data_IF_069499249843
#
_entry.id   IF_069499249843
#
_cell.length_a   1.000
_cell.length_b   1.000
_cell.length_c   1.000
_cell.angle_alpha   90.00
_cell.angle_beta   90.00
_cell.angle_gamma   90.00
#
_symmetry.space_group_name_H-M   'P 1'
#
loop_
_entity.id
_entity.type
_entity.pdbx_description
1 polymer ?
#
# COMPACT_ATOMS: atom_id res chain seq x y z
N UNK A 1 -34.81 -5.42 -17.98
CA UNK A 1 -33.74 -4.66 -18.89
C UNK A 1 -32.68 -5.12 -17.78
N UNK A 2 -32.08 -5.58 -17.05
CA UNK A 2 -31.61 -5.19 -15.88
C UNK A 2 -29.79 -5.47 -16.55
N UNK A 3 -29.16 -4.08 -16.07
CA UNK A 3 -27.95 -3.24 -15.73
C UNK A 3 -27.03 -3.54 -14.88
N UNK A 4 -26.60 -4.86 -15.16
CA UNK A 4 -25.43 -4.83 -13.80
C UNK A 4 -24.13 -4.32 -14.31
N UNK A 5 -23.61 -3.72 -13.68
CA UNK A 5 -22.18 -2.93 -13.45
C UNK A 5 -21.03 -3.46 -12.35
N UNK A 6 -20.12 -4.01 -12.46
CA UNK A 6 -18.79 -3.67 -11.81
C UNK A 6 -18.38 -4.12 -10.27
N UNK A 7 -18.29 -5.10 -10.64
CA UNK A 7 -16.83 -5.32 -9.22
C UNK A 7 -15.60 -5.49 -9.56
N UNK A 8 -14.89 -4.19 -10.10
CA UNK A 8 -13.56 -4.13 -9.73
C UNK A 8 -12.60 -4.45 -8.38
N UNK A 9 -12.64 -5.23 -7.69
CA UNK A 9 -12.07 -5.22 -6.39
C UNK A 9 -10.56 -5.52 -6.28
N UNK A 10 -9.72 -4.13 -6.07
CA UNK A 10 -8.68 -3.82 -5.60
C UNK A 10 -8.29 -3.48 -4.67
N UNK A 11 -8.24 -4.77 -3.56
CA UNK A 11 -7.62 -4.35 -1.96
C UNK A 11 -6.75 -3.89 -1.92
N UNK A 12 -6.74 -2.09 -1.00
CA UNK A 12 -5.84 -1.60 -0.54
C UNK A 12 -5.81 -0.95 0.61
N UNK A 13 -5.73 -2.19 1.08
CA UNK A 13 -5.08 -2.23 2.81
C UNK A 13 -3.98 -1.65 2.85
N UNK A 14 -3.11 -0.58 3.12
CA UNK A 14 -2.11 -0.04 3.34
C UNK A 14 -0.88 -1.01 3.86
N UNK A 15 0.16 -1.71 3.54
CA UNK A 15 1.51 -1.49 3.86
C UNK A 15 2.73 -0.96 3.27
N UNK A 16 2.76 0.39 4.19
CA UNK A 16 4.51 0.17 3.93
C UNK A 16 5.64 -1.06 4.16
N UNK A 17 6.22 -0.91 2.95
CA UNK A 17 7.08 -2.46 2.37
C UNK A 17 7.41 -2.37 0.95
N UNK A 18 8.33 -1.58 0.79
CA UNK A 18 9.40 -1.52 -0.23
C UNK A 18 9.79 -2.61 -0.22
N UNK A 19 9.63 -3.35 -1.75
CA UNK A 19 10.51 -4.23 -2.17
C UNK A 19 11.07 -3.42 -3.07
N UNK A 20 12.26 -2.83 -2.63
CA UNK A 20 12.99 -2.53 -3.51
C UNK A 20 13.47 -4.04 -4.78
N UNK A 21 13.40 -3.55 -5.93
CA UNK A 21 13.53 -4.22 -7.15
C UNK A 21 15.26 -3.82 -6.98
N UNK A 22 15.77 -5.46 -6.51
CA UNK A 22 17.42 -5.96 -6.90
C UNK A 22 17.37 -6.52 -8.27
N UNK A 23 17.68 -5.66 -8.92
CA UNK A 23 19.10 -5.79 -10.20
C UNK A 23 20.35 -6.64 -10.06
N UNK A 24 20.39 -8.13 -10.36
CA UNK A 24 21.90 -8.45 -10.38
C UNK A 24 22.62 -7.21 -10.69
N UNK A 25 24.53 -7.89 -10.83
CA UNK A 25 25.39 -7.35 -11.44
C UNK A 25 26.11 -6.34 -10.91
N UNK A 26 27.15 -6.16 -10.00
CA UNK A 26 28.31 -5.77 -10.23
C UNK A 26 29.27 -6.18 -9.38
N UNK A 27 30.41 -6.78 -9.62
CA UNK A 27 31.42 -7.24 -8.33
C UNK A 27 32.49 -6.36 -8.56
N UNK A 28 33.36 -5.47 -7.63
CA UNK A 28 34.32 -4.97 -7.82
C UNK A 28 35.24 -4.95 -6.72
N UNK A 29 35.53 -5.95 -5.92
CA UNK A 29 36.66 -5.67 -4.81
C UNK A 29 38.01 -4.64 -5.16
N UNK A 30 37.97 -3.77 -4.39
CA UNK A 30 38.73 -3.01 -4.31
C UNK A 30 38.81 -2.72 -2.64
N UNK A 31 39.51 -2.58 -1.96
CA UNK A 31 39.62 -2.35 -0.05
C UNK A 31 40.04 -0.87 -0.50
N UNK A 32 38.85 0.12 -0.09
CA UNK A 32 39.02 1.19 0.26
C UNK A 32 39.59 1.56 1.68
N UNK A 33 40.41 1.97 2.02
CA UNK A 33 40.92 2.86 3.23
C UNK A 33 40.76 3.55 3.87
N UNK A 34 40.42 2.89 5.07
CA UNK A 34 39.31 3.86 5.79
C UNK A 34 40.50 5.12 6.47
N UNK A 35 40.66 6.63 5.98
CA UNK A 35 41.31 6.92 6.65
C UNK A 35 40.56 8.04 7.94
N UNK A 36 41.67 8.38 9.11
CA UNK A 36 41.34 8.60 10.41
C UNK A 36 40.12 9.15 11.04
N UNK A 37 39.24 9.02 11.77
CA UNK A 37 38.11 9.40 12.36
C UNK A 37 38.44 10.95 13.02
N UNK A 38 38.21 11.75 12.11
CA UNK A 38 38.34 13.39 12.92
C UNK A 38 36.73 13.64 13.55
N UNK A 39 36.84 13.75 15.00
CA UNK A 39 36.00 14.10 15.50
C UNK A 39 34.63 15.50 15.06
N UNK A 40 34.08 14.61 14.33
CA UNK A 40 32.79 15.75 14.43
C UNK A 40 31.79 15.53 15.72
N UNK A 41 32.40 16.83 16.65
CA UNK A 41 31.72 17.01 17.84
C UNK A 41 31.93 18.03 17.41
N UNK A 42 31.47 19.10 17.24
CA UNK A 42 30.45 20.98 17.37
C UNK A 42 29.70 21.01 16.33
N UNK A 43 28.68 22.02 17.15
CA UNK A 43 27.51 22.57 16.12
C UNK A 43 26.50 21.75 15.70
N UNK A 44 25.82 21.15 16.15
CA UNK A 44 24.26 20.30 15.79
C UNK A 44 23.44 21.62 17.30
N UNK A 45 23.68 22.76 16.70
CA UNK A 45 22.02 23.46 17.66
C UNK A 45 20.95 22.46 17.76
N UNK A 46 20.92 21.83 19.13
CA UNK A 46 19.50 21.26 19.27
C UNK A 46 18.41 22.69 19.06
N UNK A 47 17.82 22.71 17.56
CA UNK A 47 16.42 23.29 17.72
C UNK A 47 15.72 22.94 18.58
N UNK A 48 15.44 23.64 19.84
CA UNK A 48 14.58 23.16 20.92
C UNK A 48 13.14 23.86 20.21
N UNK A 49 12.70 24.52 19.14
CA UNK A 49 12.13 25.21 18.32
C UNK A 49 10.99 23.33 17.94
N UNK A 50 10.34 22.53 18.67
CA UNK A 50 9.57 21.24 18.66
C UNK A 50 9.40 21.41 16.92
N UNK A 51 10.42 20.57 16.06
CA UNK A 51 10.25 20.19 15.06
C UNK A 51 9.05 18.96 14.89
N UNK A 52 7.69 19.55 14.89
CA UNK A 52 6.32 18.36 14.79
C UNK A 52 7.16 17.49 13.05
N UNK A 53 7.51 16.16 13.60
CA UNK A 53 8.21 15.33 12.65
C UNK A 53 7.03 14.94 11.63
N UNK A 54 7.73 15.08 10.71
CA UNK A 54 7.29 14.76 9.53
C UNK A 54 5.46 13.43 9.83
N UNK A 55 4.38 13.91 10.53
CA UNK A 55 3.91 12.54 10.79
C UNK A 55 2.95 13.48 11.71
N UNK A 56 2.37 14.69 11.64
CA UNK A 56 1.42 15.56 11.69
C UNK A 56 0.36 14.23 12.39
N UNK A 57 -0.19 14.12 13.50
CA UNK A 57 -1.52 13.86 13.65
C UNK A 57 -2.74 13.68 13.39
N UNK A 58 -2.78 13.59 12.03
CA UNK A 58 -3.63 13.46 10.66
C UNK A 58 -4.64 12.18 12.18
N UNK A 59 -5.48 12.36 12.88
CA UNK A 59 -6.67 11.72 13.28
C UNK A 59 -7.34 11.22 11.99
N UNK A 60 -6.85 9.59 11.51
CA UNK A 60 -7.03 9.35 10.23
C UNK A 60 -8.55 8.87 10.76
N UNK A 61 -9.51 9.15 10.07
CA UNK A 61 -10.57 8.45 9.48
C UNK A 61 -10.48 7.33 10.09
N UNK A 62 -11.57 6.80 10.84
CA UNK A 62 -11.35 4.98 11.10
C UNK A 62 -11.94 4.27 9.54
N UNK A 63 -11.66 3.41 9.53
CA UNK A 63 -12.53 2.81 8.02
C UNK A 63 -13.73 2.70 7.76
N UNK A 64 -14.15 2.40 9.55
CA UNK A 64 -15.75 2.49 8.88
C UNK A 64 -16.51 4.06 8.60
N UNK A 65 -15.81 5.18 9.33
CA UNK A 65 -16.15 6.32 9.07
C UNK A 65 -15.51 7.05 7.58
N UNK A 66 -14.89 6.24 7.21
CA UNK A 66 -15.06 6.65 5.47
C UNK A 66 -16.11 5.93 4.68
N UNK A 67 -16.36 4.70 5.26
CA UNK A 67 -17.45 4.62 4.62
C UNK A 67 -18.61 4.60 4.49
N UNK A 68 -19.04 5.14 5.61
CA UNK A 68 -19.98 5.95 6.44
C UNK A 68 -20.01 7.70 5.75
N UNK A 69 -19.16 8.35 5.87
CA UNK A 69 -18.85 9.65 4.92
C UNK A 69 -19.35 9.24 3.39
N UNK A 70 -18.78 8.07 2.82
CA UNK A 70 -18.93 7.58 1.45
C UNK A 70 -20.22 7.78 0.98
N UNK A 71 -21.26 6.95 1.82
CA UNK A 71 -22.40 6.70 1.99
C UNK A 71 -23.38 7.87 1.94
N UNK A 72 -23.04 9.11 2.82
CA UNK A 72 -23.43 10.39 2.50
C UNK A 72 -23.75 11.08 1.29
N UNK A 73 -21.98 10.61 0.73
CA UNK A 73 -21.70 11.27 -0.41
C UNK A 73 -22.85 10.57 -2.26
N UNK A 74 -23.42 9.51 -1.30
CA UNK A 74 -23.62 8.60 -2.51
C UNK A 74 -25.44 9.19 -2.87
N UNK A 75 -25.76 9.52 -1.35
CA UNK A 75 -27.25 9.77 -0.99
C UNK A 75 -27.89 8.85 -0.72
N UNK A 76 -27.25 7.38 -0.06
CA UNK A 76 -27.70 6.47 0.84
C UNK A 76 -29.10 7.01 1.54
N UNK A 77 -30.18 5.95 1.36
CA UNK A 77 -31.11 6.09 2.64
C UNK A 77 -30.51 5.54 3.64
N UNK A 78 -31.07 6.29 4.84
CA UNK A 78 -31.29 6.53 6.04
C UNK A 78 -31.42 5.03 7.01
N UNK A 79 -31.90 3.85 6.39
CA UNK A 79 -32.02 2.59 6.59
C UNK A 79 -30.58 1.96 5.47
N UNK A 80 -30.49 2.45 4.62
CA UNK A 80 -29.34 1.81 4.16
C UNK A 80 -27.92 2.27 4.39
N UNK A 81 -27.86 3.12 5.24
CA UNK A 81 -26.51 3.10 6.16
C UNK A 81 -26.93 2.80 7.26
N UNK A 82 -27.96 2.65 8.25
CA UNK A 82 -28.03 1.63 9.25
C UNK A 82 -27.73 0.25 9.29
N UNK A 83 -28.25 -0.25 7.77
CA UNK A 83 -27.90 -1.53 7.73
C UNK A 83 -25.82 -1.97 7.22
N UNK A 84 -25.78 -1.00 6.95
CA UNK A 84 -24.22 -0.83 6.32
C UNK A 84 -23.89 -0.66 7.92
N UNK A 85 -24.07 0.49 8.91
CA UNK A 85 -23.83 0.61 10.48
C UNK A 85 -23.75 -1.07 11.23
N UNK A 86 -24.76 -1.61 11.11
CA UNK A 86 -24.73 -3.33 11.89
C UNK A 86 -24.07 -4.24 11.34
N UNK A 87 -23.73 -4.09 9.80
CA UNK A 87 -22.44 -4.81 9.37
C UNK A 87 -21.10 -4.48 9.55
N UNK A 88 -20.98 -3.17 9.58
CA UNK A 88 -19.61 -2.90 10.25
C UNK A 88 -19.24 -2.98 11.78
N UNK A 89 -20.29 -2.89 12.46
CA UNK A 89 -21.04 -3.36 14.32
C UNK A 89 -20.08 -4.78 14.36
N UNK A 90 -20.81 -5.48 13.58
CA UNK A 90 -20.96 -6.95 13.38
C UNK A 90 -19.40 -7.18 13.29
N UNK A 91 -18.60 -6.57 12.58
CA UNK A 91 -17.44 -7.23 12.04
C UNK A 91 -16.32 -6.45 13.45
N UNK A 92 -16.56 -5.62 13.51
CA UNK A 92 -16.02 -4.82 14.80
C UNK A 92 -15.91 -5.46 16.37
N UNK A 93 -17.25 -6.32 16.65
CA UNK A 93 -17.44 -6.72 17.51
C UNK A 93 -16.94 -8.62 17.82
N UNK A 94 -16.73 -9.17 16.20
CA UNK A 94 -15.82 -10.66 15.73
C UNK A 94 -14.33 -9.72 15.81
N UNK A 95 -13.93 -9.12 15.57
CA UNK A 95 -12.45 -8.91 15.80
C UNK A 95 -12.13 -8.39 17.16
N UNK A 96 -13.20 -7.59 17.78
CA UNK A 96 -12.84 -7.52 19.51
C UNK A 96 -12.57 -8.79 20.17
N UNK A 97 -13.86 -9.46 19.79
CA UNK A 97 -13.80 -10.53 20.62
C UNK A 97 -12.66 -11.81 20.07
N UNK A 98 -12.04 -11.85 19.27
CA UNK A 98 -10.79 -12.31 18.57
C UNK A 98 -9.56 -11.95 19.51
N UNK A 99 -9.69 -10.48 19.75
CA UNK A 99 -8.46 -10.07 20.18
C UNK A 99 -8.15 -10.28 21.48
N UNK A 100 -9.55 -10.10 22.41
CA UNK A 100 -9.67 -10.34 23.76
C UNK A 100 -9.15 -12.14 24.15
N UNK A 101 -10.10 -13.02 23.40
CA UNK A 101 -9.71 -14.25 23.58
C UNK A 101 -8.57 -14.89 23.15
N UNK A 102 -7.89 -13.88 22.48
CA UNK A 102 -6.36 -14.44 21.74
C UNK A 102 -5.11 -13.28 22.49
N UNK A 103 -5.41 -12.63 23.68
CA UNK A 103 -4.83 -11.43 24.04
C UNK A 103 -2.96 -11.74 24.06
N UNK A 104 -3.38 -13.04 24.67
CA UNK A 104 -1.74 -13.14 25.15
C UNK A 104 -1.08 -14.31 24.60
N UNK A 105 -1.64 -14.94 23.46
CA UNK A 105 -1.28 -15.63 21.90
C UNK A 105 -0.75 -14.42 21.11
N UNK A 106 -1.55 -12.92 20.93
CA UNK A 106 -1.02 -12.23 20.35
C UNK A 106 -0.09 -11.55 20.75
N UNK A 107 0.39 -11.23 22.26
CA UNK A 107 1.25 -10.74 22.78
C UNK A 107 2.82 -11.35 22.64
N UNK A 108 2.51 -12.94 22.57
CA UNK A 108 3.31 -13.93 22.42
C UNK A 108 4.27 -13.20 20.64
N UNK A 109 3.54 -13.14 19.85
CA UNK A 109 3.88 -13.22 18.66
C UNK A 109 4.37 -12.14 18.26
N UNK A 110 3.77 -10.82 19.00
CA UNK A 110 4.66 -9.20 18.50
C UNK A 110 5.75 -9.53 19.44
N UNK A 111 5.94 -10.33 19.94
CA UNK A 111 7.34 -9.94 20.72
C UNK A 111 8.20 -10.80 19.78
N UNK A 112 7.88 -12.42 19.38
CA UNK A 112 8.54 -12.84 18.29
C UNK A 112 8.72 -12.04 16.84
N UNK A 113 7.98 -11.56 16.55
CA UNK A 113 8.28 -10.31 15.52
C UNK A 113 9.00 -9.17 15.54
N UNK A 114 8.78 -8.72 16.74
CA UNK A 114 9.74 -7.82 17.25
C UNK A 114 11.31 -8.16 17.66
N UNK A 115 11.60 -9.52 18.16
CA UNK A 115 13.01 -10.11 17.90
C UNK A 115 13.48 -10.38 16.60
N UNK A 116 12.86 -10.96 15.81
CA UNK A 116 13.37 -11.27 14.36
C UNK A 116 13.44 -9.71 13.70
N UNK A 117 12.90 -9.22 14.08
CA UNK A 117 12.84 -7.58 13.28
C UNK A 117 14.33 -6.97 14.08
N UNK A 118 14.46 -7.29 15.35
CA UNK A 118 16.12 -6.53 15.79
C UNK A 118 17.11 -7.71 14.96
N UNK A 119 16.92 -8.61 15.12
CA UNK A 119 17.98 -9.58 15.03
C UNK A 119 18.00 -9.98 13.01
N UNK A 120 17.44 -8.79 12.27
CA UNK A 120 16.91 -9.59 10.69
C UNK A 120 16.54 -10.48 10.47
N UNK A 121 16.12 -11.48 10.81
CA UNK A 121 15.68 -12.38 11.03
C UNK A 121 14.58 -12.94 9.77
N UNK A 122 14.53 -13.27 8.24
CA UNK A 122 13.45 -12.77 7.92
C UNK A 122 12.56 -14.64 7.81
N UNK A 123 13.39 -15.65 8.09
CA UNK A 123 12.54 -16.68 8.83
C UNK A 123 12.09 -17.00 10.04
N UNK A 124 12.35 -16.70 10.86
CA UNK A 124 11.66 -16.04 11.87
C UNK A 124 10.66 -15.05 12.04
N UNK A 125 10.71 -13.83 11.39
CA UNK A 125 9.69 -12.97 11.00
C UNK A 125 8.69 -13.86 10.38
N UNK A 126 8.61 -14.87 9.35
CA UNK A 126 7.72 -15.28 8.28
C UNK A 126 7.13 -16.20 9.51
N UNK A 127 8.22 -17.22 9.97
CA UNK A 127 7.18 -18.21 11.19
C UNK A 127 6.15 -17.24 11.93
N UNK A 128 6.58 -16.34 12.51
CA UNK A 128 5.54 -15.45 13.72
C UNK A 128 4.55 -15.07 12.78
N UNK A 129 4.64 -15.02 11.65
CA UNK A 129 3.72 -14.43 10.81
C UNK A 129 2.14 -15.62 10.49
N UNK A 130 3.11 -16.60 9.95
CA UNK A 130 2.12 -17.78 9.88
C UNK A 130 1.63 -18.34 11.20
N UNK A 131 2.38 -18.24 12.09
CA UNK A 131 1.43 -18.23 13.54
C UNK A 131 0.32 -17.21 13.81
N UNK A 132 0.34 -15.90 13.48
CA UNK A 132 -0.48 -15.18 13.19
C UNK A 132 -1.86 -15.53 12.67
N UNK A 133 -1.10 -16.06 11.27
CA UNK A 133 -2.74 -16.22 10.51
C UNK A 133 -3.36 -17.71 10.77
N UNK A 134 -2.61 -18.63 11.56
CA UNK A 134 -3.21 -19.69 11.84
C UNK A 134 -4.24 -19.32 13.16
N UNK A 135 -3.93 -18.61 13.92
CA UNK A 135 -4.93 -18.32 14.80
C UNK A 135 -5.83 -17.45 14.27
N UNK A 136 -5.51 -16.82 13.52
CA UNK A 136 -7.15 -15.73 12.45
C UNK A 136 -7.65 -16.78 11.75
N UNK A 137 -6.96 -17.93 11.31
CA UNK A 137 -7.91 -18.74 10.84
C UNK A 137 -8.77 -19.53 11.61
N UNK A 138 -8.15 -20.24 12.67
CA UNK A 138 -8.76 -20.88 13.87
C UNK A 138 -10.19 -20.13 14.28
N UNK A 139 -9.72 -18.54 14.45
CA UNK A 139 -10.86 -17.55 14.92
C UNK A 139 -12.02 -17.55 13.97
N UNK A 140 -11.81 -18.36 12.61
CA UNK A 140 -12.97 -17.97 11.28
C UNK A 140 -12.76 -16.36 10.48
N UNK A 141 -11.89 -15.61 11.11
CA UNK A 141 -11.44 -14.52 10.50
C UNK A 141 -10.99 -14.94 9.15
N UNK A 142 -11.01 -13.82 8.01
CA UNK A 142 -10.64 -13.85 6.64
C UNK A 142 -9.03 -13.72 6.78
N UNK A 143 -8.32 -15.23 7.02
CA UNK A 143 -6.78 -15.17 6.91
C UNK A 143 -6.46 -14.62 5.44
N UNK A 144 -5.44 -14.43 4.99
CA UNK A 144 -5.02 -13.44 4.15
C UNK A 144 -4.67 -14.74 2.90
N UNK A 145 -5.46 -15.99 3.30
CA UNK A 145 -5.42 -16.49 2.20
C UNK A 145 -6.51 -16.29 0.62
N UNK A 146 -7.62 -15.44 0.98
CA UNK A 146 -8.03 -15.20 -0.26
C UNK A 146 -7.56 -13.90 -0.82
N UNK A 147 -6.53 -13.44 -0.50
CA UNK A 147 -5.76 -12.25 -0.52
C UNK A 147 -4.44 -13.18 -1.68
N UNK A 148 -3.88 -14.33 -0.95
CA UNK A 148 -2.80 -15.35 -1.08
C UNK A 148 -3.36 -15.90 -2.67
N UNK A 149 -4.68 -16.55 -2.71
CA UNK A 149 -5.60 -16.78 -3.37
C UNK A 149 -5.17 -15.80 -5.11
N UNK A 150 -6.04 -14.75 -4.85
CA UNK A 150 -6.10 -13.41 -5.30
C UNK A 150 -5.04 -13.11 -6.25
N UNK A 151 -3.68 -12.84 -5.17
CA UNK A 151 -2.12 -12.92 -5.79
C UNK A 151 -1.87 -13.98 -6.93
N UNK A 152 -2.21 -15.03 -6.94
CA UNK A 152 -1.70 -15.98 -7.23
C UNK A 152 -2.69 -15.85 -8.68
N UNK A 153 -4.01 -16.08 -8.64
CA UNK A 153 -4.92 -15.88 -9.93
C UNK A 153 -4.50 -14.57 -10.31
N UNK A 154 -4.30 -13.50 -10.05
CA UNK A 154 -3.34 -12.60 -10.81
C UNK A 154 -2.29 -12.97 -11.68
N UNK A 155 -1.87 -13.66 -11.45
CA UNK A 155 -0.44 -13.70 -11.56
C UNK A 155 -0.42 -15.22 -12.64
N UNK A 156 -1.29 -16.23 -12.70
CA UNK A 156 -1.82 -17.06 -13.43
C UNK A 156 -2.38 -16.61 -14.66
N UNK A 157 -3.32 -15.49 -14.84
CA UNK A 157 -4.20 -15.09 -15.60
C UNK A 157 -3.63 -13.11 -16.20
N UNK A 158 -2.28 -13.35 -16.22
CA UNK A 158 -1.47 -11.90 -15.74
C UNK A 158 -1.80 -11.38 -17.82
N UNK A 159 -1.56 -12.38 -18.26
CA UNK A 159 -1.12 -12.02 -19.85
C UNK A 159 -3.28 -11.84 -20.13
N UNK A 160 -3.76 -12.82 -20.02
CA UNK A 160 -5.58 -12.87 -20.09
C UNK A 160 -6.24 -11.03 -19.40
N UNK A 161 -5.32 -10.80 -18.12
CA UNK A 161 -6.05 -9.53 -18.16
C UNK A 161 -5.12 -8.41 -18.95
N UNK A 162 -3.84 -8.51 -19.25
CA UNK A 162 -3.63 -7.60 -19.91
C UNK A 162 -4.42 -7.43 -21.17
N UNK A 163 -4.18 -8.66 -21.63
CA UNK A 163 -5.23 -8.87 -22.84
C UNK A 163 -6.99 -7.86 -23.29
N UNK A 164 -7.34 -8.54 -22.02
CA UNK A 164 -8.74 -7.46 -21.57
C UNK A 164 -8.36 -6.23 -21.22
N UNK A 165 -7.31 -6.02 -21.01
CA UNK A 165 -7.34 -4.94 -20.31
C UNK A 165 -7.11 -3.75 -21.84
N UNK A 166 -6.34 -4.13 -22.35
CA UNK A 166 -6.13 -3.82 -23.89
C UNK A 166 -7.20 -3.53 -24.80
N UNK A 167 -8.13 -4.46 -24.79
CA UNK A 167 -9.96 -4.46 -25.51
C UNK A 167 -10.03 -3.70 -24.82
N UNK A 168 -10.49 -2.67 -23.57
CA UNK A 168 -11.15 -2.07 -22.92
C UNK A 168 -10.76 -0.65 -23.54
N UNK A 169 -8.90 -0.63 -23.50
CA UNK A 169 -8.52 0.71 -24.11
C UNK A 169 -8.59 0.98 -25.20
N UNK A 170 -9.03 -0.07 -26.09
CA UNK A 170 -9.48 -0.17 -27.62
C UNK A 170 -10.45 0.88 -27.64
N UNK A 171 -11.80 0.08 -26.99
CA UNK A 171 -12.73 0.37 -27.27
C UNK A 171 -13.04 2.08 -26.72
N UNK A 172 -12.56 1.95 -25.91
CA UNK A 172 -12.53 3.46 -25.18
C UNK A 172 -12.24 4.79 -26.19
N UNK A 173 -11.03 4.39 -26.84
CA UNK A 173 -10.60 5.11 -27.78
C UNK A 173 -11.37 5.22 -29.09
N UNK A 174 -12.12 3.92 -29.21
CA UNK A 174 -12.85 4.27 -30.94
C UNK A 174 -14.16 4.65 -30.13
N UNK A 175 -14.43 4.89 -28.94
CA UNK A 175 -16.09 5.20 -28.29
C UNK A 175 -16.95 4.07 -28.53
N UNK A 176 -16.70 2.86 -28.65
CA UNK A 176 -17.33 2.15 -28.81
C UNK A 176 -17.62 1.11 -27.50
N UNK A 177 -19.16 1.73 -26.83
CA UNK A 177 -19.41 1.67 -25.79
C UNK A 177 -19.93 -0.29 -25.37
N UNK A 178 -20.27 -0.90 -26.98
CA UNK A 178 -20.49 -2.17 -26.53
C UNK A 178 -19.25 -3.58 -26.32
N UNK A 179 -18.16 -2.78 -27.37
CA UNK A 179 -17.05 -3.68 -27.09
C UNK A 179 -16.36 -3.38 -25.86
N UNK A 180 -16.47 -2.13 -24.88
CA UNK A 180 -16.17 -1.89 -24.02
C UNK A 180 -17.02 -2.65 -22.74
N UNK A 181 -18.02 -2.55 -22.85
CA UNK A 181 -19.11 -3.38 -22.08
C UNK A 181 -18.86 -4.70 -22.13
N UNK A 182 -18.61 -5.27 -23.18
CA UNK A 182 -18.01 -6.88 -23.60
C UNK A 182 -16.70 -7.07 -23.12
N UNK A 183 -16.01 -6.05 -23.15
CA UNK A 183 -14.21 -6.52 -22.64
C UNK A 183 -14.09 -6.52 -20.81
N UNK A 184 -15.29 -5.57 -20.42
CA UNK A 184 -15.89 -5.80 -19.03
C UNK A 184 -16.27 -6.64 -18.58
N UNK A 185 -17.41 -7.22 -19.15
CA UNK A 185 -18.04 -8.48 -18.88
C UNK A 185 -17.21 -9.80 -18.70
N UNK A 186 -15.97 -9.94 -20.12
CA UNK A 186 -14.54 -10.59 -20.11
C UNK A 186 -14.31 -10.69 -18.72
N UNK A 187 -13.94 -10.03 -18.28
CA UNK A 187 -12.51 -9.55 -17.04
C UNK A 187 -13.85 -9.84 -16.03
N UNK A 188 -15.28 -9.60 -15.87
CA UNK A 188 -15.96 -10.24 -14.35
C UNK A 188 -15.72 -11.60 -14.60
N UNK A 189 -16.07 -12.89 -15.98
CA UNK A 189 -16.30 -13.62 -15.93
C UNK A 189 -15.02 -14.16 -15.70
N UNK A 190 -13.84 -13.83 -15.82
CA UNK A 190 -12.60 -14.31 -15.57
C UNK A 190 -12.31 -13.80 -13.80
N UNK A 191 -13.07 -13.27 -13.29
CA UNK A 191 -12.86 -13.10 -11.78
C UNK A 191 -13.93 -13.87 -11.28
N UNK A 192 -15.19 -14.61 -11.84
CA UNK A 192 -16.10 -15.21 -11.32
C UNK A 192 -15.72 -16.73 -10.89
N UNK A 193 -14.51 -16.96 -11.84
CA UNK A 193 -14.29 -18.30 -11.94
C UNK A 193 -12.61 -18.71 -10.72
N UNK A 194 -12.44 -17.66 -10.61
CA UNK A 194 -11.13 -17.55 -9.21
C UNK A 194 -11.72 -18.04 -7.76
N UNK A 195 -12.90 -18.18 -7.60
CA UNK A 195 -13.56 -18.56 -6.42
C UNK A 195 -13.22 -17.07 -5.40
N UNK A 196 -12.52 -16.14 -5.56
CA UNK A 196 -12.06 -15.63 -4.46
C UNK A 196 -13.82 -14.42 -4.80
N UNK A 197 -14.47 -14.67 -3.31
CA UNK A 197 -15.53 -13.93 -3.02
C UNK A 197 -14.67 -12.73 -2.35
N UNK A 198 -15.14 -11.66 -2.84
CA UNK A 198 -14.43 -10.17 -2.30
C UNK A 198 -14.65 -9.84 -0.78
N UNK A 199 -14.36 -10.09 -0.18
CA UNK A 199 -14.01 -10.05 1.55
C UNK A 199 -15.80 -9.73 1.64
N UNK A 200 -16.53 -11.29 2.90
CA UNK A 200 -17.44 -10.64 3.47
C UNK A 200 -18.05 -9.21 3.71
N UNK A 201 -17.61 -8.30 4.18
CA UNK A 201 -18.19 -7.35 4.54
C UNK A 201 -18.37 -6.41 2.79
N UNK A 202 -17.63 -6.15 2.32
CA UNK A 202 -17.57 -5.13 1.40
C UNK A 202 -18.95 -5.98 0.29
N UNK A 203 -19.08 -7.41 -0.21
CA UNK A 203 -19.98 -8.05 -0.46
C UNK A 203 -21.52 -7.60 0.31
N UNK A 204 -21.73 -7.82 1.77
CA UNK A 204 -22.74 -7.30 2.39
C UNK A 204 -22.89 -5.96 1.62
N UNK A 205 -22.37 -5.09 2.27
CA UNK A 205 -22.43 -3.80 2.28
C UNK A 205 -23.16 -3.21 0.23
N UNK A 206 -22.53 -4.21 -0.43
CA UNK A 206 -23.00 -4.02 -1.78
C UNK A 206 -24.68 -4.78 -1.77
N UNK A 207 -25.37 -6.11 -0.83
CA UNK A 207 -26.11 -6.14 -1.26
C UNK A 207 -27.17 -5.46 -1.03
N UNK A 208 -26.94 -4.54 0.05
CA UNK A 208 -27.92 -3.11 0.68
C UNK A 208 -27.85 -1.99 -0.42
N UNK A 209 -26.77 -2.02 -1.32
CA UNK A 209 -26.62 -0.56 -2.16
C UNK A 209 -27.23 -1.13 -3.57
N UNK A 210 -27.65 -0.15 -4.15
CA UNK A 210 -28.44 -0.23 -5.44
C UNK A 210 -26.76 0.11 -6.13
N UNK A 211 -27.31 -0.82 -7.28
CA UNK A 211 -26.33 -0.83 -8.69
C UNK A 211 -25.87 0.58 -8.96
N UNK A 212 -26.46 1.50 -8.97
CA UNK A 212 -25.83 2.88 -9.16
C UNK A 212 -24.82 3.60 -8.22
N UNK A 213 -25.33 3.14 -6.73
CA UNK A 213 -24.66 3.44 -5.80
C UNK A 213 -23.50 2.71 -5.28
N UNK A 214 -23.37 1.63 -5.82
CA UNK A 214 -22.34 0.68 -6.12
C UNK A 214 -21.50 1.29 -7.24
N UNK A 215 -21.78 1.70 -8.65
CA UNK A 215 -20.76 2.42 -9.28
C UNK A 215 -20.34 4.01 -8.59
N UNK A 216 -21.09 4.51 -7.88
CA UNK A 216 -20.23 6.19 -7.43
C UNK A 216 -19.78 5.50 -6.23
N UNK A 217 -19.92 4.74 -5.05
CA UNK A 217 -18.39 4.38 -4.45
C UNK A 217 -17.29 3.26 -4.88
N UNK A 218 -17.78 2.93 -6.13
CA UNK A 218 -16.75 1.85 -6.83
C UNK A 218 -15.81 3.26 -7.19
N UNK A 219 -16.14 4.34 -7.93
CA UNK A 219 -15.59 5.50 -8.51
C UNK A 219 -14.67 6.15 -7.89
N UNK A 220 -15.63 6.69 -6.70
CA UNK A 220 -14.52 7.28 -5.37
C UNK A 220 -13.74 6.66 -4.77
N UNK A 221 -13.83 5.12 -5.05
CA UNK A 221 -12.85 4.89 -4.30
C UNK A 221 -11.46 4.48 -5.54
N UNK A 222 -11.37 4.69 -6.91
CA UNK A 222 -10.85 4.47 -7.85
C UNK A 222 -9.55 6.16 -7.54
N UNK A 223 -10.61 7.10 -7.48
CA UNK A 223 -10.49 8.96 -7.52
C UNK A 223 -9.30 8.78 -6.09
N UNK A 224 -9.62 8.18 -5.26
CA UNK A 224 -9.27 8.17 -3.66
C UNK A 224 -7.78 7.46 -3.85
N UNK A 225 -7.45 6.68 -4.88
CA UNK A 225 -6.11 5.64 -5.42
C UNK A 225 -5.53 6.40 -6.10
N UNK A 226 -6.05 7.27 -7.21
CA UNK A 226 -5.50 7.92 -8.18
C UNK A 226 -4.92 9.03 -7.26
N UNK A 227 -5.45 9.40 -6.73
CA UNK A 227 -5.13 10.86 -5.76
C UNK A 227 -3.94 10.59 -5.02
N UNK A 228 -3.60 9.43 -4.09
CA UNK A 228 -2.99 8.96 -3.12
C UNK A 228 -2.00 8.61 -4.32
N UNK A 229 -1.87 8.23 -5.45
CA UNK A 229 -1.27 7.63 -6.10
C UNK A 229 -0.09 8.59 -6.63
N UNK A 230 -0.59 10.10 -7.18
CA UNK A 230 0.07 11.66 -7.54
C UNK A 230 0.19 12.18 -6.13
N UNK A 231 -0.07 12.24 -5.20
CA UNK A 231 0.53 12.47 -4.24
C UNK A 231 1.90 12.00 -3.79
N UNK A 232 2.11 10.70 -3.70
CA UNK A 232 2.81 9.70 -3.43
C UNK A 232 4.37 9.94 -4.68
N UNK A 233 3.89 10.66 -6.15
CA UNK A 233 4.50 10.72 -7.20
C UNK A 233 5.01 12.28 -6.76
N UNK A 234 4.21 12.59 -6.59
CA UNK A 234 4.52 14.36 -6.01
C UNK A 234 5.61 14.52 -4.90
N UNK A 235 5.31 13.86 -3.80
CA UNK A 235 6.13 13.26 -2.51
C UNK A 235 7.49 12.70 -3.26
N UNK A 236 7.49 12.14 -4.40
CA UNK A 236 8.95 11.21 -4.83
C UNK A 236 9.79 11.89 -5.27
N UNK A 237 8.95 13.18 -6.10
CA UNK A 237 9.78 13.98 -6.76
C UNK A 237 10.28 15.24 -5.65
N UNK A 238 9.50 16.10 -4.69
CA UNK A 238 10.51 16.40 -3.89
C UNK A 238 11.54 16.12 -3.21
N UNK A 239 11.65 14.46 -2.74
CA UNK A 239 12.77 14.03 -2.17
C UNK A 239 14.00 13.76 -3.91
N UNK A 240 13.48 13.55 -4.64
CA UNK A 240 14.78 13.51 -5.78
C UNK A 240 15.35 14.63 -6.03
N UNK A 241 14.27 15.62 -5.89
CA UNK A 241 14.96 17.32 -6.13
C UNK A 241 15.66 17.78 -4.63
N UNK A 242 15.44 17.41 -3.80
CA UNK A 242 16.51 18.04 -2.60
C UNK A 242 17.51 16.91 -2.38
N UNK A 243 17.65 15.81 -2.81
CA UNK A 243 18.59 14.72 -3.21
C UNK A 243 19.35 15.09 -4.67
N UNK A 244 18.97 15.83 -5.17
CA UNK A 244 19.92 16.57 -6.17
C UNK A 244 20.14 17.88 -5.87
N UNK A 245 20.22 18.76 -5.04
CA UNK A 245 20.33 20.12 -4.45
C UNK A 245 21.95 19.64 -3.40
N UNK A 246 21.46 18.06 -2.51
CA UNK A 246 22.88 17.89 -1.75
C UNK A 246 24.17 17.15 -2.63
N UNK A 247 23.33 16.81 -3.66
CA UNK A 247 24.40 16.22 -4.57
C UNK A 247 25.54 17.44 -5.26
N UNK A 248 24.60 18.61 -5.19
CA UNK A 248 25.24 19.78 -6.45
C UNK A 248 26.14 19.96 -5.20
N UNK A 249 25.16 20.47 -4.41
CA UNK A 249 26.38 21.24 -3.40
C UNK A 249 27.71 21.01 -2.97
N UNK A 250 27.45 19.30 -3.06
CA UNK A 250 28.63 17.99 -2.74
C UNK A 250 30.08 18.44 -3.94
N UNK A 251 29.41 18.94 -5.22
CA UNK A 251 29.97 18.65 -6.71
C UNK A 251 31.02 20.18 -6.17
N UNK A 252 30.23 21.21 -5.42
CA UNK A 252 30.88 22.66 -5.80
C UNK A 252 32.10 22.47 -4.36
N UNK A 253 31.53 22.48 -3.09
CA UNK A 253 32.84 21.85 -2.59
C UNK A 253 34.13 21.11 -2.59
N UNK A 254 33.52 20.11 -3.85
CA UNK A 254 35.19 19.21 -4.41
C UNK A 254 35.77 20.18 -5.57
N UNK A 255 35.11 20.83 -5.71
CA UNK A 255 36.03 22.23 -6.78
C UNK A 255 36.99 22.92 -6.44
N UNK A 256 36.65 23.67 -5.00
CA UNK A 256 36.98 24.44 -4.47
C UNK A 256 38.80 24.39 -3.91
N UNK A 257 39.35 22.64 -3.77
CA UNK A 257 40.19 22.37 -2.80
C UNK A 257 41.58 21.36 -3.88
N UNK A 258 41.27 22.40 -5.10
CA UNK A 258 42.63 21.97 -6.02
C UNK A 258 42.80 22.74 -6.63
N UNK A 259 43.56 24.17 -5.86
CA UNK A 259 44.96 25.10 -6.60
C UNK A 259 45.37 25.88 -5.86
N UNK A 260 46.20 24.53 -4.54
CA UNK A 260 47.64 25.26 -3.87
C UNK A 260 48.78 24.36 -4.34
N UNK A 261 49.72 25.43 -4.61
CA UNK A 261 50.65 24.98 -5.89
C UNK A 261 51.89 24.36 -5.30
N UNK A 262 52.36 23.22 -5.68
CA UNK A 262 53.86 22.78 -5.47
C UNK A 262 54.72 23.95 -5.34
N UNK A 263 55.61 24.09 -4.95
CA UNK A 263 56.86 24.76 -4.72
C UNK A 263 57.57 24.54 -5.39
N UNK A 264 58.27 24.94 -6.59
CA UNK A 264 59.42 24.41 -7.30
C UNK A 264 61.00 24.70 -6.54
N UNK A 265 61.80 23.48 -5.91
CA UNK A 265 62.29 23.74 -5.06
C UNK A 265 63.74 23.29 -6.51
N UNK A 266 64.07 24.43 -6.44
CA UNK A 266 66.02 24.30 -7.05
C UNK A 266 66.65 24.26 -6.22
N UNK A 267 67.83 22.88 -6.23
CA UNK A 267 69.10 23.92 -6.35
C UNK A 267 70.03 23.12 -6.98
#
# INVERSE_FOLDING_TARGET
MNGQLIGMLVLSLTWAGAATVWGEDAKSDEPVLSGPKADRDQGRRRSADGGKGFGGRHRGERPGDRILAALNTIGATDEQKQKVREILAEQVAKHKKFKADNAEALKAIREKMAAAKRDDDKEAMKAAREELLALRKAAGLPAGEQRKKAKQFRKDNADKIKAIHKKIVAAKRSGDTDAEAAARQELRDLWKTSGIDGGDVMQQIRAVLTPEQIKVLSQMRLDRMSERAAKRRANRGHRDGERGKLREGRRDRAGEGKEEGEPSQSD
#
